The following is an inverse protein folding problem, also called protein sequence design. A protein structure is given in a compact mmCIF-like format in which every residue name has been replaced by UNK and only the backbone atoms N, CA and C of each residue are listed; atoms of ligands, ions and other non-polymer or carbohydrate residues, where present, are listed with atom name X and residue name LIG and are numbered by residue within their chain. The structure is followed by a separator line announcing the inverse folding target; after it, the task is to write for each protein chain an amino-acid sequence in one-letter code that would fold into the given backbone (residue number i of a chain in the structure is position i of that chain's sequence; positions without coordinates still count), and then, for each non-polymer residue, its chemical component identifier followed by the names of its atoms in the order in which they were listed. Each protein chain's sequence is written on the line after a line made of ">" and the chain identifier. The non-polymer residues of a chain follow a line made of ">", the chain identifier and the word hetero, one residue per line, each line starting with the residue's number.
data_IF_274615043749
#
_entry.id   IF_274615043749
#
_cell.length_a   1.000
_cell.length_b   1.000
_cell.length_c   1.000
_cell.angle_alpha   90.00
_cell.angle_beta   90.00
_cell.angle_gamma   90.00
#
_symmetry.space_group_name_H-M   'P 1'
#
loop_
_entity.id
_entity.type
_entity.pdbx_description
1 polymer ?
#
# COMPACT_ATOMS: atom_id res chain seq x y z
N UNK A 1 26.28 6.91 8.78
CA UNK A 1 25.44 5.81 8.37
C UNK A 1 24.43 6.72 7.39
N UNK A 2 24.64 6.85 6.31
CA UNK A 2 23.86 7.47 5.64
C UNK A 2 22.63 7.39 4.98
N UNK A 3 21.46 8.50 4.75
CA UNK A 3 20.39 8.51 3.97
C UNK A 3 20.45 7.64 2.90
N UNK A 4 21.46 7.07 2.23
CA UNK A 4 21.28 6.15 1.02
C UNK A 4 20.62 4.92 1.94
N UNK A 5 20.94 4.33 2.60
CA UNK A 5 20.33 3.14 3.37
C UNK A 5 18.89 3.08 3.71
N UNK A 6 18.53 4.02 3.88
CA UNK A 6 16.65 4.57 3.98
C UNK A 6 16.45 4.64 2.94
N UNK A 7 16.94 4.87 1.75
CA UNK A 7 16.48 4.63 0.12
C UNK A 7 16.47 3.17 -0.40
N UNK A 8 17.88 2.65 0.05
CA UNK A 8 18.04 1.15 -0.10
C UNK A 8 16.62 0.36 0.71
N UNK A 9 15.97 0.54 1.70
CA UNK A 9 15.20 -0.17 2.51
C UNK A 9 13.78 0.29 2.04
N UNK A 10 13.86 1.24 1.30
CA UNK A 10 12.36 1.65 0.45
C UNK A 10 12.76 1.24 -0.62
N UNK A 11 13.65 0.41 -1.57
CA UNK A 11 13.91 -0.07 -2.75
C UNK A 11 13.37 -1.94 -2.81
N UNK A 12 13.92 -2.11 -1.73
CA UNK A 12 14.20 -3.73 -1.19
C UNK A 12 13.12 -4.30 -0.21
N UNK A 13 12.46 -3.45 0.11
CA UNK A 13 10.95 -3.40 1.39
C UNK A 13 9.60 -4.06 0.40
N UNK A 14 9.66 -5.46 0.43
CA UNK A 14 8.22 -5.81 0.00
C UNK A 14 7.42 -6.04 0.96
N UNK A 15 6.43 -5.18 1.34
CA UNK A 15 5.57 -5.53 2.08
C UNK A 15 5.07 -6.32 2.50
N UNK A 16 5.41 -7.09 3.52
CA UNK A 16 4.79 -8.95 4.00
C UNK A 16 3.61 -8.49 4.31
N UNK A 17 2.01 -8.08 3.75
CA UNK A 17 1.15 -8.24 4.76
C UNK A 17 1.05 -8.89 5.35
N UNK A 18 0.99 -10.20 4.81
CA UNK A 18 0.92 -11.18 5.92
C UNK A 18 1.46 -11.69 7.36
N UNK A 19 2.75 -10.68 7.46
CA UNK A 19 2.99 -10.39 9.04
C UNK A 19 2.49 -9.89 9.58
N UNK A 20 1.90 -8.51 9.08
CA UNK A 20 0.64 -7.48 9.99
C UNK A 20 -0.50 -8.06 9.64
N UNK A 21 -0.87 -8.54 8.69
CA UNK A 21 -2.59 -8.47 8.56
C UNK A 21 -2.78 -10.14 8.04
N UNK A 22 -4.02 -10.44 9.27
CA UNK A 22 -4.76 -11.61 8.89
C UNK A 22 -5.91 -11.30 7.78
N UNK A 23 -5.76 -11.90 6.51
CA UNK A 23 -7.27 -11.80 5.59
C UNK A 23 -7.89 -12.60 5.90
N UNK A 24 -8.93 -11.58 6.00
CA UNK A 24 -10.23 -12.59 6.91
C UNK A 24 -11.06 -13.62 5.66
N UNK A 25 -11.27 -12.01 4.90
CA UNK A 25 -12.26 -12.33 3.76
C UNK A 25 -11.75 -11.51 2.31
N UNK A 26 -11.75 -12.48 1.32
CA UNK A 26 -11.32 -11.70 -0.07
C UNK A 26 -12.82 -10.73 -0.52
N UNK A 27 -12.37 -9.89 -0.46
CA UNK A 27 -13.11 -8.27 -0.97
C UNK A 27 -12.69 -7.63 -1.92
N UNK A 28 -14.08 -6.81 -2.73
CA UNK A 28 -14.02 -6.72 -3.71
C UNK A 28 -12.80 -6.52 -5.03
N UNK A 29 -12.39 -6.96 -5.81
CA UNK A 29 -11.68 -6.47 -7.30
C UNK A 29 -11.33 -5.60 -7.93
N UNK A 30 -11.42 -4.30 -7.55
CA UNK A 30 -11.26 -3.20 -8.26
C UNK A 30 -10.35 -3.18 -9.32
N UNK A 31 -10.57 -2.15 -10.77
CA UNK A 31 -9.53 -2.50 -11.75
C UNK A 31 -7.70 -1.80 -11.23
N UNK A 32 -7.95 -1.08 -9.98
CA UNK A 32 -7.03 -0.61 -9.36
C UNK A 32 -6.49 -1.22 -8.07
N UNK A 33 -6.57 -1.97 -7.57
CA UNK A 33 -6.12 -2.30 -6.26
C UNK A 33 -7.64 -3.78 -6.02
N UNK A 34 -7.17 -4.33 -4.97
CA UNK A 34 -7.85 -5.76 -4.44
C UNK A 34 -7.86 -4.87 -2.85
N UNK A 35 -9.20 -4.95 -2.74
CA UNK A 35 -9.63 -4.56 -1.22
C UNK A 35 -10.36 -6.10 -0.76
N UNK A 36 -9.33 -6.06 0.93
CA UNK A 36 -9.71 -7.10 1.61
C UNK A 36 -10.30 -6.56 3.14
N UNK A 37 -11.15 -7.80 3.82
CA UNK A 37 -11.19 -7.43 5.04
C UNK A 37 -9.81 -7.76 5.96
N UNK A 38 -9.34 -7.77 6.93
CA UNK A 38 -7.78 -7.81 7.64
C UNK A 38 -8.34 -7.79 8.80
N UNK A 39 -7.47 -8.63 9.55
CA UNK A 39 -7.14 -8.35 10.91
C UNK A 39 -5.88 -7.89 11.17
N UNK A 40 -5.48 -6.59 11.73
CA UNK A 40 -3.84 -6.03 12.14
C UNK A 40 -3.74 -7.27 13.16
N UNK A 41 -3.01 -7.55 13.70
CA UNK A 41 -2.45 -8.64 14.83
C UNK A 41 -1.76 -8.00 15.77
N UNK A 42 -1.51 -6.10 15.04
CA UNK A 42 -1.06 -5.87 16.55
C UNK A 42 -1.96 -5.09 17.37
N UNK A 43 -3.06 -4.78 16.65
CA UNK A 43 -4.07 -3.92 17.44
C UNK A 43 -5.15 -4.75 17.65
N UNK A 44 -4.91 -6.16 17.57
CA UNK A 44 -6.40 -6.85 17.02
C UNK A 44 -7.65 -6.76 16.54
N UNK A 45 -7.94 -5.36 15.92
CA UNK A 45 -8.83 -4.39 15.08
C UNK A 45 -9.26 -5.05 13.61
N UNK A 46 -10.32 -4.93 13.45
CA UNK A 46 -10.81 -5.45 11.86
C UNK A 46 -10.61 -3.79 11.32
N UNK A 47 -9.60 -4.38 10.60
CA UNK A 47 -9.18 -3.11 8.78
C UNK A 47 -9.65 -3.33 7.76
N UNK A 48 -10.23 -2.81 6.78
CA UNK A 48 -10.34 -2.18 5.29
C UNK A 48 -8.47 -2.75 4.84
N UNK A 49 -8.34 -3.61 4.04
CA UNK A 49 -6.91 -3.19 3.78
C UNK A 49 -7.10 -3.13 1.80
N UNK A 50 -6.85 -2.30 1.48
CA UNK A 50 -6.93 -1.57 0.22
C UNK A 50 -5.30 -1.82 -0.31
N UNK A 51 -5.17 -2.48 -1.58
CA UNK A 51 -3.74 -3.15 -2.19
C UNK A 51 -3.68 -2.33 -3.29
N UNK A 52 -2.73 -1.56 -3.49
CA UNK A 52 -2.82 -1.12 -5.05
C UNK A 52 -2.02 -2.19 -6.32
N UNK A 53 -2.42 -1.95 -7.47
CA UNK A 53 -2.06 -2.66 -8.28
C UNK A 53 -0.45 -1.63 -8.77
N UNK A 54 0.96 -1.59 -8.39
CA UNK A 54 1.87 -1.09 -8.50
C UNK A 54 2.19 -0.46 -9.80
N UNK A 55 1.84 -1.12 -11.12
CA UNK A 55 2.08 -0.80 -12.45
C UNK A 55 1.29 0.21 -12.65
N UNK A 56 0.35 -0.42 -12.50
CA UNK A 56 -1.17 0.97 -12.53
C UNK A 56 -0.93 2.26 -11.89
N UNK A 57 -1.03 1.92 -10.45
CA UNK A 57 -0.47 3.34 -9.40
C UNK A 57 0.56 4.06 -10.40
N UNK A 58 1.72 3.36 -10.34
CA UNK A 58 3.07 4.03 -10.67
C UNK A 58 2.20 4.69 -12.29
N UNK A 59 2.11 4.14 -13.26
CA UNK A 59 1.44 4.79 -14.51
C UNK A 59 0.65 6.08 -14.06
N UNK A 60 -0.69 6.11 -13.56
CA UNK A 60 -1.62 6.89 -13.02
C UNK A 60 -0.92 8.25 -12.07
N UNK A 61 -0.01 7.70 -11.50
CA UNK A 61 0.91 9.11 -10.73
C UNK A 61 1.52 9.45 -11.94
N UNK A 62 2.16 9.14 -12.71
CA UNK A 62 3.25 9.46 -13.67
C UNK A 62 2.42 10.66 -14.33
N UNK A 63 1.00 11.09 -14.69
CA UNK A 63 0.70 11.83 -15.11
C UNK A 63 0.64 12.90 -14.50
N UNK A 64 0.80 13.07 -13.24
CA UNK A 64 0.80 14.53 -12.18
C UNK A 64 2.34 15.21 -11.95
N UNK A 65 3.01 14.47 -12.48
CA UNK A 65 4.33 15.10 -12.42
C UNK A 65 4.60 16.29 -12.57
N UNK A 66 5.21 17.41 -11.41
CA UNK A 66 5.04 18.32 -11.49
C UNK A 66 4.11 19.21 -10.64
N UNK A 67 3.34 18.26 -10.43
CA UNK A 67 2.10 18.88 -9.29
C UNK A 67 2.46 18.34 -7.80
N UNK A 68 2.10 18.99 -6.63
CA UNK A 68 2.58 18.65 -5.65
C UNK A 68 0.78 18.28 -4.92
N UNK A 69 0.56 16.90 -5.64
CA UNK A 69 -0.33 15.89 -5.72
C UNK A 69 -0.23 15.17 -4.09
N UNK A 70 -1.15 14.56 -3.49
CA UNK A 70 -1.18 13.90 -2.45
C UNK A 70 -1.04 12.84 -3.10
N UNK A 71 -0.31 11.33 -3.08
CA UNK A 71 -0.03 9.71 -3.12
C UNK A 71 -1.61 9.16 -2.68
N UNK A 72 -1.76 8.11 -3.53
CA UNK A 72 -2.73 7.18 -3.29
C UNK A 72 -2.86 6.87 -1.64
N UNK A 73 -1.44 6.82 -0.78
CA UNK A 73 -1.13 5.78 0.43
C UNK A 73 -1.62 7.47 1.32
N UNK A 74 -1.30 8.48 0.95
CA UNK A 74 -1.42 9.72 2.08
C UNK A 74 -2.85 9.87 2.06
N UNK A 75 -4.05 9.87 1.07
CA UNK A 75 -5.17 10.08 1.04
C UNK A 75 -6.00 8.98 1.53
N UNK A 76 -5.26 7.77 1.78
CA UNK A 76 -6.18 6.40 2.49
C UNK A 76 -5.72 6.33 3.79
N UNK A 77 -5.32 7.11 4.51
CA UNK A 77 -5.19 6.93 5.76
C UNK A 77 -6.16 6.74 6.77
#
# INVERSE_FOLDING_TARGET
>A
MGIFDRFRSLLDGKLNVDQQYELLRSAVSGTMSSFYMAKDKRTGEVVGLKILDTEKTTFFESRFKGLSKPTEGEIAQ
#
